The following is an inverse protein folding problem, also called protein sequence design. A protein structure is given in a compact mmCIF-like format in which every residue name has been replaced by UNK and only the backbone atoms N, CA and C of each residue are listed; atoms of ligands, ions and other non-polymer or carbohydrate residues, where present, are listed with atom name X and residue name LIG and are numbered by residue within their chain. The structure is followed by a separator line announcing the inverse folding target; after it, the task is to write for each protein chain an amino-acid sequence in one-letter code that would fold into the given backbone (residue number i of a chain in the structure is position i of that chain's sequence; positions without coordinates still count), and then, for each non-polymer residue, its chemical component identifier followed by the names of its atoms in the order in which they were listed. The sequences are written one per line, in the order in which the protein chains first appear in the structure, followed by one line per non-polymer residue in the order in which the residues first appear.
data_IF_047019167792
#
_entry.id   IF_047019167792
#
_cell.length_a   1.000
_cell.length_b   1.000
_cell.length_c   1.000
_cell.angle_alpha   90.00
_cell.angle_beta   90.00
_cell.angle_gamma   90.00
#
_symmetry.space_group_name_H-M   'P 1'
#
loop_
_entity.id
_entity.type
_entity.pdbx_description
1 polymer ?
#
# COMPACT_ATOMS: atom_id res chain seq x y z
N UNK A 1 8.33 -2.06 18.09
CA UNK A 1 8.35 -3.31 17.67
C UNK A 1 9.06 -2.49 16.91
N UNK A 2 10.37 -3.80 16.24
CA UNK A 2 11.30 -3.24 15.44
C UNK A 2 10.34 -3.17 14.11
N UNK A 3 11.01 -2.07 13.41
CA UNK A 3 10.55 -2.25 11.34
C UNK A 3 10.45 -3.73 10.97
N UNK A 4 11.55 -4.23 10.89
CA UNK A 4 11.62 -6.15 10.27
C UNK A 4 10.12 -6.53 10.67
N UNK A 5 9.87 -6.70 12.32
CA UNK A 5 9.14 -7.21 13.10
C UNK A 5 7.40 -6.76 12.48
N UNK A 6 7.19 -5.52 12.52
CA UNK A 6 6.21 -4.87 12.22
C UNK A 6 5.59 -5.81 10.74
N UNK A 7 6.45 -5.07 9.74
CA UNK A 7 6.18 -5.24 8.25
C UNK A 7 6.29 -7.13 7.92
N UNK A 8 6.76 -8.23 8.70
CA UNK A 8 6.52 -9.27 8.43
C UNK A 8 4.91 -9.46 9.12
N UNK A 9 4.74 -8.92 10.52
CA UNK A 9 3.39 -9.63 11.03
C UNK A 9 2.10 -8.41 9.97
N UNK A 10 2.47 -7.81 8.96
CA UNK A 10 1.82 -6.85 8.35
C UNK A 10 1.28 -7.77 7.21
N UNK A 11 2.69 -8.11 6.50
CA UNK A 11 2.46 -8.76 4.96
C UNK A 11 2.04 -10.43 5.86
N UNK A 12 1.64 -10.91 6.46
CA UNK A 12 1.45 -11.97 7.18
C UNK A 12 0.01 -11.75 7.25
N UNK A 13 -0.40 -10.74 7.72
CA UNK A 13 -1.76 -10.56 7.77
C UNK A 13 -2.79 -9.89 6.67
N UNK A 14 -1.91 -9.54 5.53
CA UNK A 14 -2.42 -9.18 4.40
C UNK A 14 -2.77 -10.56 3.51
N UNK A 15 -1.82 -11.05 3.30
CA UNK A 15 -1.68 -12.77 3.10
C UNK A 15 -2.64 -13.05 3.34
N UNK A 16 -2.91 -13.69 5.00
CA UNK A 16 -4.14 -14.30 5.33
C UNK A 16 -5.16 -13.72 5.33
N UNK A 17 -5.76 -12.42 4.48
CA UNK A 17 -7.33 -11.44 4.45
C UNK A 17 -7.27 -12.46 2.61
N UNK A 18 -6.38 -12.38 2.25
CA UNK A 18 -6.25 -12.50 0.64
C UNK A 18 -6.62 -13.89 0.54
N UNK A 19 -6.25 -14.66 1.46
CA UNK A 19 -6.51 -16.53 1.35
C UNK A 19 -7.56 -16.73 1.82
N UNK A 20 -8.11 -15.74 2.42
CA UNK A 20 -9.56 -16.23 3.18
C UNK A 20 -10.38 -16.31 2.33
N UNK A 21 -11.13 -17.14 1.83
CA UNK A 21 -12.54 -17.47 0.88
C UNK A 21 -13.91 -16.56 1.46
N UNK A 22 -13.86 -16.31 2.39
CA UNK A 22 -14.94 -15.33 3.20
C UNK A 22 -14.66 -13.71 2.84
N UNK A 23 -13.46 -13.35 2.77
CA UNK A 23 -13.23 -12.44 2.57
C UNK A 23 -12.46 -11.85 1.14
N UNK A 24 -12.01 -13.29 -0.06
CA UNK A 24 -11.32 -12.56 -0.73
C UNK A 24 -12.55 -13.86 -1.49
N UNK A 25 -13.88 -13.96 -2.01
CA UNK A 25 -14.06 -15.34 -2.91
C UNK A 25 -13.70 -15.94 -3.98
N UNK A 26 -13.21 -17.01 -4.01
CA UNK A 26 -12.93 -17.34 -4.96
C UNK A 26 -13.54 -18.46 -6.62
N UNK A 27 -14.71 -18.42 -6.13
CA UNK A 27 -15.69 -18.93 -6.77
C UNK A 27 -16.77 -17.92 -6.89
N UNK A 28 -17.38 -17.86 -8.74
CA UNK A 28 -17.81 -17.47 -9.56
C UNK A 28 -19.68 -17.26 -8.58
N UNK A 29 -19.88 -16.64 -8.46
CA UNK A 29 -21.58 -16.68 -8.47
C UNK A 29 -21.25 -15.77 -6.40
N UNK A 30 -20.60 -15.67 -5.58
CA UNK A 30 -20.12 -15.76 -4.73
C UNK A 30 -19.95 -14.38 -4.04
N UNK A 31 -20.61 -13.63 -3.75
CA UNK A 31 -20.28 -11.40 -3.20
C UNK A 31 -19.46 -11.69 -2.25
N UNK A 32 -18.58 -10.35 -2.39
CA UNK A 32 -17.39 -10.34 -1.51
C UNK A 32 -18.80 -9.71 -0.22
N UNK A 33 -18.09 -9.80 1.02
CA UNK A 33 -18.91 -9.61 2.11
C UNK A 33 -18.92 -8.10 2.33
N UNK A 34 -19.61 -7.63 3.07
CA UNK A 34 -20.28 -5.88 3.62
C UNK A 34 -19.34 -4.85 3.98
N UNK A 35 -18.19 -6.01 4.78
CA UNK A 35 -16.84 -5.56 5.20
C UNK A 35 -15.70 -5.21 4.05
N UNK A 36 -15.97 -5.75 3.11
CA UNK A 36 -14.93 -5.45 1.83
C UNK A 36 -14.33 -4.40 1.75
N UNK A 37 -14.86 -3.51 1.72
CA UNK A 37 -14.38 -1.98 1.42
C UNK A 37 -13.41 -1.76 2.36
N UNK A 38 -14.04 -1.79 3.47
CA UNK A 38 -13.43 -1.19 4.85
C UNK A 38 -11.93 -1.83 5.52
N UNK A 39 -12.13 -3.39 4.76
CA UNK A 39 -10.56 -3.98 4.64
C UNK A 39 -10.14 -3.95 3.62
N UNK A 40 -10.18 -3.19 2.47
CA UNK A 40 -9.52 -2.86 1.17
C UNK A 40 -8.77 -1.81 1.64
N UNK A 41 -9.66 -0.64 2.45
CA UNK A 41 -9.01 0.64 2.76
C UNK A 41 -7.73 0.14 4.21
N UNK A 42 -7.79 -0.45 5.10
CA UNK A 42 -6.95 -0.97 6.20
C UNK A 42 -5.69 -1.83 5.41
N UNK A 43 -5.88 -2.61 4.19
CA UNK A 43 -4.88 -3.17 3.79
C UNK A 43 -4.08 -1.95 2.68
N UNK A 44 -4.34 -1.34 2.09
CA UNK A 44 -3.64 -0.07 1.36
C UNK A 44 -3.23 0.63 2.24
N UNK A 45 -3.75 1.38 3.58
CA UNK A 45 -3.40 2.14 4.54
C UNK A 45 -2.05 1.69 5.31
N UNK A 46 -2.05 0.34 5.64
CA UNK A 46 -1.11 -0.60 5.93
C UNK A 46 -0.28 -0.44 4.99
N UNK A 47 -0.28 -0.87 3.62
CA UNK A 47 0.89 -0.95 2.83
C UNK A 47 1.64 0.27 2.24
N UNK A 48 1.01 1.06 2.77
CA UNK A 48 1.74 2.35 2.54
C UNK A 48 2.40 2.75 3.42
N UNK A 49 2.64 1.93 4.43
CA UNK A 49 4.03 2.02 5.51
C UNK A 49 4.60 1.62 5.15
N UNK A 50 4.93 0.48 4.46
CA UNK A 50 6.30 -0.05 4.11
C UNK A 50 6.36 0.46 2.88
N UNK A 51 6.20 1.42 2.14
CA UNK A 51 6.42 2.63 1.28
C UNK A 51 7.04 3.58 1.80
N UNK A 52 6.42 4.21 2.82
CA UNK A 52 6.74 5.38 3.29
C UNK A 52 8.18 4.49 4.15
N UNK A 53 8.47 3.61 5.02
CA UNK A 53 9.85 3.61 5.44
C UNK A 53 10.71 2.63 4.36
N UNK A 54 10.50 2.63 3.53
CA UNK A 54 11.69 2.49 2.75
C UNK A 54 12.24 3.79 2.17
N UNK A 55 11.05 4.44 1.49
CA UNK A 55 11.56 5.45 1.24
C UNK A 55 12.36 6.47 2.37
N UNK A 56 12.20 6.42 3.30
CA UNK A 56 12.17 7.17 4.86
C UNK A 56 13.66 6.77 5.40
N UNK A 57 14.25 5.72 5.27
CA UNK A 57 15.00 4.92 5.86
C UNK A 57 16.01 3.74 5.04
N UNK A 58 15.16 3.65 3.86
CA UNK A 58 16.31 2.49 3.03
C UNK A 58 16.43 2.73 1.47
N UNK A 59 15.85 3.88 1.10
CA UNK A 59 15.91 5.12 -0.34
C UNK A 59 17.79 4.88 -0.67
N UNK A 60 19.02 5.04 0.20
CA UNK A 60 20.25 4.74 0.17
C UNK A 60 20.37 3.46 -0.60
N UNK A 61 20.45 2.26 0.11
CA UNK A 61 20.23 1.49 -0.41
C UNK A 61 19.46 0.70 -1.77
N UNK A 62 18.02 1.28 -1.57
CA UNK A 62 17.61 1.15 -3.09
C UNK A 62 18.37 1.85 -4.14
N UNK A 63 19.07 3.04 -4.12
CA UNK A 63 19.74 3.91 -5.09
C UNK A 63 21.06 2.97 -5.34
N UNK A 64 21.79 2.12 -4.47
CA UNK A 64 23.31 1.54 -4.71
C UNK A 64 22.88 0.48 -5.48
N UNK A 65 21.66 -0.30 -5.47
CA UNK A 65 21.33 -1.58 -5.92
C UNK A 65 20.32 -1.32 -7.03
N UNK A 66 20.14 0.19 -7.86
CA UNK A 66 19.72 0.75 -8.99
C UNK A 66 18.24 0.38 -9.30
N UNK A 67 17.19 0.61 -8.10
CA UNK A 67 16.16 -0.27 -8.14
C UNK A 67 15.42 1.07 -7.65
N UNK A 68 15.75 2.10 -7.85
CA UNK A 68 14.94 3.49 -8.28
C UNK A 68 13.62 3.69 -8.80
N UNK A 69 13.88 3.33 -9.90
CA UNK A 69 13.12 3.32 -11.30
C UNK A 69 11.53 2.23 -10.83
N UNK A 70 12.00 1.33 -10.13
CA UNK A 70 11.33 0.25 -9.89
C UNK A 70 10.26 0.98 -8.56
N UNK A 71 11.05 1.30 -7.42
CA UNK A 71 10.76 1.39 -6.51
C UNK A 71 9.33 2.63 -7.13
N UNK A 72 9.91 3.84 -7.62
CA UNK A 72 9.14 4.57 -7.80
C UNK A 72 7.92 4.61 -9.05
N UNK A 73 8.06 3.40 -10.31
CA UNK A 73 6.98 3.04 -10.83
C UNK A 73 5.66 2.40 -10.02
N UNK A 74 6.42 1.56 -9.22
CA UNK A 74 5.30 0.52 -8.11
C UNK A 74 4.46 1.50 -7.39
N UNK A 75 5.21 2.72 -6.40
CA UNK A 75 4.83 3.35 -5.94
C UNK A 75 3.45 4.67 -6.76
N UNK A 76 4.19 5.09 -7.52
CA UNK A 76 3.49 6.01 -8.78
C UNK A 76 2.18 4.90 -8.92
N UNK A 77 2.10 3.57 -9.30
CA UNK A 77 0.97 2.75 -9.68
C UNK A 77 -0.29 3.08 -8.44
N UNK A 78 0.53 2.79 -7.40
CA UNK A 78 -0.29 2.45 -6.10
C UNK A 78 -1.01 3.72 -5.51
N UNK A 79 -0.34 5.00 -6.08
CA UNK A 79 -0.57 6.22 -5.49
C UNK A 79 -2.10 6.51 -6.66
N UNK A 80 -1.92 6.41 -7.54
CA UNK A 80 -3.24 6.69 -8.59
C UNK A 80 -4.24 5.93 -8.71
N UNK A 81 -4.26 4.62 -8.27
CA UNK A 81 -5.18 3.49 -7.60
C UNK A 81 -5.57 3.94 -6.42
N UNK A 82 -5.18 4.07 -5.02
CA UNK A 82 -5.52 4.95 -4.61
C UNK A 82 -6.60 6.29 -4.69
N UNK A 83 -5.94 6.83 -5.39
CA UNK A 83 -6.73 8.45 -6.34
C UNK A 83 -8.01 7.80 -6.98
N UNK A 84 -7.55 7.39 -7.83
CA UNK A 84 -9.32 6.89 -8.62
C UNK A 84 -9.90 5.48 -7.92
N UNK A 85 -9.76 4.89 -6.69
CA UNK A 85 -10.81 4.30 -5.85
C UNK A 85 -11.07 4.35 -4.88
N UNK A 86 -10.88 6.11 -4.27
CA UNK A 86 -11.06 7.19 -3.16
C UNK A 86 -10.47 6.28 -1.88
N UNK A 87 -9.10 5.40 -2.04
CA UNK A 87 -9.03 4.46 -0.71
C UNK A 87 -8.26 5.40 0.21
N UNK A 88 -7.93 6.42 -0.21
CA UNK A 88 -7.68 7.30 1.08
C UNK A 88 -8.17 8.15 2.02
N UNK A 89 -7.89 7.67 3.29
CA UNK A 89 -9.16 8.25 4.84
C UNK A 89 -8.47 9.01 5.39
N UNK A 90 -9.06 10.82 5.49
CA UNK A 90 -8.70 11.03 6.25
C UNK A 90 -7.21 12.25 5.55
N UNK A 91 -6.98 13.38 6.23
CA UNK A 91 -5.99 14.32 5.39
C UNK A 91 -4.38 14.27 5.47
N UNK A 92 -4.40 13.54 6.99
CA UNK A 92 -2.65 12.58 7.00
C UNK A 92 -2.30 11.54 6.62
N UNK A 93 -2.90 10.85 5.23
CA UNK A 93 -3.13 9.57 4.93
C UNK A 93 -1.94 9.50 4.28
N UNK A 94 -1.00 10.56 3.79
CA UNK A 94 0.20 9.98 3.01
C UNK A 94 0.95 10.72 3.79
N UNK A 95 1.06 11.15 4.54
CA UNK A 95 2.28 11.72 6.01
C UNK A 95 3.46 12.16 5.55
N UNK A 96 4.84 11.08 5.63
CA UNK A 96 5.96 11.87 5.19
C UNK A 96 6.45 11.60 3.79
N UNK A 97 5.53 11.44 2.63
CA UNK A 97 5.30 11.12 1.58
C UNK A 97 4.46 12.44 0.67
N UNK A 98 3.82 13.09 1.60
CA UNK A 98 2.74 14.12 1.11
C UNK A 98 2.95 14.99 -0.11
N UNK A 99 4.08 15.60 0.00
CA UNK A 99 5.14 16.45 -1.15
C UNK A 99 5.51 15.52 -2.54
N UNK A 100 5.79 14.04 -2.05
CA UNK A 100 6.25 12.95 -3.30
C UNK A 100 4.76 12.38 -4.30
N UNK A 101 3.98 12.20 -3.03
CA UNK A 101 2.54 11.95 -3.62
C UNK A 101 2.11 12.78 -4.56
N UNK A 102 2.05 14.15 -4.25
CA UNK A 102 1.43 15.47 -5.01
C UNK A 102 2.27 15.59 -6.32
N UNK A 103 3.49 15.68 -6.29
CA UNK A 103 4.46 15.19 -7.35
C UNK A 103 4.14 14.32 -8.51
N UNK A 104 3.81 13.24 -7.61
CA UNK A 104 3.04 11.83 -8.92
C UNK A 104 1.93 12.32 -8.82
N UNK A 105 0.97 13.20 -8.55
CA UNK A 105 -0.62 13.37 -9.03
C UNK A 105 -0.64 14.57 -10.08
N UNK A 106 0.59 15.37 -10.45
CA UNK A 106 0.29 16.37 -11.38
C UNK A 106 1.11 15.84 -12.26
N UNK A 107 1.96 14.75 -12.39
CA UNK A 107 2.76 14.28 -13.40
C UNK A 107 1.89 13.41 -14.79
N UNK A 108 1.42 13.95 -15.66
CA UNK A 108 0.82 13.00 -16.70
C UNK A 108 1.63 12.67 -17.52
#
# INVERSE_FOLDING_TARGET
MPAPTYIEHLMVWVQSNIDNEAVFPSRIGVPFPKSFPSMIRQVFKRMYRVYAHIYCHHYPVVRELGLEAHLNTSFKHYVLFIDEHNLASGKDFWGPLGDLVESMLRSD
#
